data_IF_847980894039
#
_entry.id   IF_847980894039
#
_cell.length_a   1.000
_cell.length_b   1.000
_cell.length_c   1.000
_cell.angle_alpha   90.00
_cell.angle_beta   90.00
_cell.angle_gamma   90.00
#
_symmetry.space_group_name_H-M   'P 1'
#
loop_
_entity.id
_entity.type
_entity.pdbx_description
1 polymer ?
#
# COMPACT_ATOMS: atom_id res chain seq x y z
N UNK A 1 10.00 -11.37 8.39
CA UNK A 1 10.31 -10.60 9.59
C UNK A 1 11.20 -10.94 10.60
N UNK A 2 12.05 -10.49 11.21
CA UNK A 2 13.16 -11.44 12.38
C UNK A 2 12.64 -12.64 13.28
N UNK A 3 12.83 -13.80 12.65
CA UNK A 3 12.27 -15.34 13.31
C UNK A 3 10.84 -15.81 12.82
N UNK A 4 10.40 -14.96 12.07
CA UNK A 4 9.00 -15.03 10.93
C UNK A 4 9.36 -16.44 10.19
N UNK A 5 8.43 -16.94 9.83
CA UNK A 5 8.77 -17.64 8.32
C UNK A 5 8.47 -16.75 7.14
N UNK A 6 9.24 -16.99 6.44
CA UNK A 6 9.87 -16.21 5.38
C UNK A 6 7.90 -16.37 4.36
N UNK A 7 7.54 -16.80 4.00
CA UNK A 7 6.62 -17.47 3.72
C UNK A 7 5.21 -16.96 4.26
N UNK A 8 5.06 -16.58 5.52
CA UNK A 8 4.03 -15.63 5.71
C UNK A 8 3.94 -14.13 5.39
N UNK A 9 3.00 -14.43 4.34
CA UNK A 9 2.42 -13.33 3.50
C UNK A 9 1.52 -12.43 3.86
N UNK A 10 0.98 -12.99 5.23
CA UNK A 10 -0.45 -11.99 5.86
C UNK A 10 1.15 -11.23 7.07
N UNK A 11 1.70 -11.58 7.56
CA UNK A 11 2.23 -11.37 8.54
C UNK A 11 3.18 -9.81 7.61
N UNK A 12 4.31 -9.85 6.28
CA UNK A 12 4.64 -9.00 5.71
C UNK A 12 3.65 -7.87 5.21
N UNK A 13 2.37 -8.55 5.07
CA UNK A 13 1.32 -7.30 4.75
C UNK A 13 1.10 -6.52 5.62
N UNK A 14 0.92 -7.16 6.76
CA UNK A 14 0.97 -6.51 7.89
C UNK A 14 1.57 -5.44 8.70
N UNK A 15 3.12 -5.66 8.71
CA UNK A 15 4.12 -4.69 8.61
C UNK A 15 3.90 -3.74 7.86
N UNK A 16 3.64 -4.43 6.06
CA UNK A 16 3.65 -2.95 5.04
C UNK A 16 2.41 -2.05 5.94
N UNK A 17 0.97 -2.67 6.06
CA UNK A 17 0.11 -1.52 6.67
C UNK A 17 0.49 -0.73 7.90
N UNK A 18 1.29 -1.05 8.82
CA UNK A 18 2.15 -0.45 9.92
C UNK A 18 2.77 0.85 9.20
N UNK A 19 3.97 0.56 8.46
CA UNK A 19 4.69 1.53 7.98
C UNK A 19 3.79 2.88 7.35
N UNK A 20 2.89 2.11 6.63
CA UNK A 20 1.43 3.28 5.57
C UNK A 20 1.08 3.55 6.85
N UNK A 21 0.50 3.29 7.84
CA UNK A 21 -0.36 4.15 9.07
C UNK A 21 0.74 4.79 10.04
N UNK A 22 1.97 4.29 10.33
CA UNK A 22 3.09 5.26 10.27
C UNK A 22 3.27 6.35 9.76
N UNK A 23 3.55 6.61 8.68
CA UNK A 23 3.10 7.57 7.58
C UNK A 23 2.24 8.61 7.79
N UNK A 24 0.65 8.03 7.98
CA UNK A 24 -0.13 8.84 8.30
C UNK A 24 -0.61 9.04 8.99
N UNK A 25 0.19 9.04 10.34
CA UNK A 25 -0.07 9.70 11.49
C UNK A 25 1.11 10.35 11.87
N UNK A 26 2.00 10.37 11.40
CA UNK A 26 3.09 11.58 10.86
C UNK A 26 2.39 12.65 10.67
N UNK A 27 1.97 12.30 8.99
CA UNK A 27 1.73 13.80 8.43
C UNK A 27 -0.11 13.84 9.26
N UNK A 28 -0.73 13.55 10.08
CA UNK A 28 -1.11 14.20 11.13
C UNK A 28 -0.77 15.48 12.09
N UNK A 29 0.55 15.22 12.51
CA UNK A 29 0.95 15.52 13.37
C UNK A 29 1.00 16.14 14.69
N UNK A 30 0.78 16.99 15.71
CA UNK A 30 0.25 17.37 16.88
C UNK A 30 -1.58 17.62 16.86
N UNK A 31 -1.86 17.40 15.29
CA UNK A 31 -3.71 17.44 15.18
C UNK A 31 -4.04 15.96 15.11
N UNK A 32 -4.18 14.98 16.20
CA UNK A 32 -4.33 13.69 16.19
C UNK A 32 -5.98 13.63 16.34
N UNK A 33 -6.91 14.41 15.94
CA UNK A 33 -8.03 13.89 16.05
C UNK A 33 -8.62 12.96 14.99
N UNK A 34 -9.68 12.28 15.32
CA UNK A 34 -10.49 11.70 13.99
C UNK A 34 -10.82 12.38 13.01
N UNK A 35 -11.01 13.33 12.61
CA UNK A 35 -11.41 13.97 11.90
C UNK A 35 -9.96 14.56 10.35
N UNK A 36 -9.06 14.63 11.25
CA UNK A 36 -7.69 14.89 10.19
C UNK A 36 -6.95 13.40 10.23
N UNK A 37 -7.21 12.45 11.03
CA UNK A 37 -6.70 11.16 10.28
C UNK A 37 -7.53 10.57 9.17
N UNK A 38 -8.91 11.07 8.96
CA UNK A 38 -10.05 10.82 8.10
C UNK A 38 -9.28 11.80 6.91
N UNK A 39 -9.14 12.73 7.29
CA UNK A 39 -8.79 13.88 5.71
C UNK A 39 -7.46 13.17 5.64
N UNK A 40 -6.28 12.89 6.16
CA UNK A 40 -5.27 12.59 5.67
C UNK A 40 -5.01 10.79 5.47
N UNK A 41 -5.88 10.08 5.34
CA UNK A 41 -6.03 9.02 4.77
C UNK A 41 -6.80 9.71 3.52
N UNK A 42 -7.90 9.63 3.28
CA UNK A 42 -8.39 10.41 2.06
C UNK A 42 -7.54 11.17 1.19
N UNK A 43 -6.58 11.67 1.63
CA UNK A 43 -6.02 12.74 0.76
C UNK A 43 -4.14 12.53 0.42
N UNK A 44 -4.22 10.81 0.42
CA UNK A 44 -2.59 9.61 0.28
C UNK A 44 -2.32 10.25 -1.19
N UNK A 45 -1.22 10.95 -1.19
CA UNK A 45 -0.58 11.00 -2.19
C UNK A 45 0.53 10.23 -2.74
N UNK A 46 0.87 9.08 -3.40
CA UNK A 46 1.69 8.10 -3.83
C UNK A 46 3.09 7.09 -2.30
N UNK A 47 2.18 7.26 -1.32
CA UNK A 47 2.75 6.43 -0.49
C UNK A 47 3.06 5.24 -0.90
N UNK A 48 4.59 5.08 -0.83
CA UNK A 48 4.99 4.32 -0.70
C UNK A 48 5.12 2.94 0.37
N UNK A 49 4.95 1.44 0.58
CA UNK A 49 5.03 0.55 1.45
C UNK A 49 5.75 -0.89 1.06
N UNK A 50 5.94 -1.73 2.39
CA UNK A 50 6.91 -2.02 2.00
C UNK A 50 7.00 -3.88 1.55
N UNK A 51 5.64 -3.68 1.54
CA UNK A 51 4.96 -4.92 0.63
C UNK A 51 4.31 -5.04 -1.02
N UNK A 52 4.65 -3.38 -1.11
CA UNK A 52 4.21 -2.64 -2.30
C UNK A 52 4.85 -3.11 -3.91
N UNK A 53 4.52 -3.75 -5.32
CA UNK A 53 5.57 -3.63 -6.24
C UNK A 53 6.15 -2.58 -6.21
N UNK A 54 7.54 -2.70 -6.86
CA UNK A 54 8.26 -1.43 -7.45
C UNK A 54 7.23 -0.59 -8.81
N UNK A 55 7.21 0.81 -8.18
CA UNK A 55 6.02 1.56 -8.55
C UNK A 55 4.91 1.62 -8.49
N UNK A 56 4.40 0.66 -7.64
CA UNK A 56 2.86 1.03 -7.06
C UNK A 56 2.60 1.72 -5.67
N UNK A 57 2.09 2.43 -5.46
CA UNK A 57 1.87 3.60 -4.37
C UNK A 57 0.18 3.42 -4.04
N UNK A 58 0.35 3.47 -2.43
CA UNK A 58 -1.22 3.84 -2.32
C UNK A 58 -1.64 5.33 -2.48
N UNK A 59 -2.83 5.72 -3.19
CA UNK A 59 -3.25 6.96 -3.02
C UNK A 59 -4.67 7.05 -3.08
N UNK A 60 -5.05 8.08 -2.55
CA UNK A 60 -6.69 8.18 -2.32
C UNK A 60 -7.37 9.60 -2.36
N UNK A 61 -8.83 9.63 -2.54
CA UNK A 61 -9.21 11.18 -2.99
C UNK A 61 -10.26 10.90 -2.06
N UNK A 62 -10.75 12.00 -1.44
CA UNK A 62 -12.28 12.21 -0.63
C UNK A 62 -13.31 11.88 -1.37
N UNK A 63 -13.13 11.55 -3.02
CA UNK A 63 -14.07 11.15 -4.05
C UNK A 63 -13.85 9.28 -4.50
N UNK A 64 -12.18 9.22 -3.95
CA UNK A 64 -12.07 7.68 -4.18
C UNK A 64 -11.14 6.94 -3.39
N UNK A 65 -11.59 6.27 -2.39
CA UNK A 65 -11.37 5.23 -1.55
C UNK A 65 -10.23 3.87 -1.94
N UNK A 66 -10.11 3.74 -3.38
CA UNK A 66 -9.43 2.76 -3.77
C UNK A 66 -7.61 2.97 -3.55
N UNK A 67 -7.30 2.65 -3.33
CA UNK A 67 -5.95 3.18 -2.50
C UNK A 67 -4.90 3.08 -3.80
N UNK A 68 -4.89 1.26 -4.32
CA UNK A 68 -4.06 1.45 -5.62
C UNK A 68 -4.73 1.66 -6.60
N UNK A 69 -3.88 2.15 -7.64
CA UNK A 69 -4.43 2.59 -9.20
C UNK A 69 -3.24 1.77 -10.19
N UNK A 70 -2.88 1.31 -9.64
CA UNK A 70 -1.67 0.51 -10.33
C UNK A 70 -1.67 -1.27 -10.31
N UNK A 71 -1.99 -1.83 -11.18
CA UNK A 71 -1.93 -3.44 -11.25
C UNK A 71 -0.85 -3.73 -12.56
N UNK A 72 -0.44 -5.11 -11.40
CA UNK A 72 0.58 -5.62 -12.49
C UNK A 72 0.23 -7.38 -13.32
N UNK A 73 0.27 -6.81 -14.17
CA UNK A 73 -0.43 -8.09 -14.85
C UNK A 73 0.57 -9.10 -14.94
N UNK A 74 0.02 -10.35 -14.22
CA UNK A 74 1.09 -11.32 -14.33
C UNK A 74 0.70 -12.87 -15.06
N UNK A 75 1.53 -13.56 -15.39
CA UNK A 75 1.46 -14.94 -16.25
C UNK A 75 2.23 -16.12 -15.70
N UNK A 76 1.33 -17.12 -15.46
CA UNK A 76 2.39 -18.29 -14.98
C UNK A 76 2.51 -18.90 -15.84
N UNK A 77 3.65 -19.74 -15.60
CA UNK A 77 4.76 -20.34 -17.00
C UNK A 77 4.96 -21.56 -16.04
N UNK A 78 4.21 -22.50 -15.63
CA UNK A 78 4.27 -23.53 -15.07
C UNK A 78 5.46 -23.53 -13.49
N UNK A 79 6.21 -22.60 -13.52
CA UNK A 79 7.13 -22.49 -12.07
C UNK A 79 6.95 -21.30 -11.30
N UNK A 80 6.93 -20.11 -12.58
CA UNK A 80 6.66 -18.98 -11.01
C UNK A 80 5.85 -18.06 -12.38
N UNK A 81 5.50 -17.05 -11.43
CA UNK A 81 4.78 -15.82 -11.67
C UNK A 81 5.50 -14.69 -12.59
N UNK A 82 4.81 -14.05 -13.61
CA UNK A 82 6.32 -13.14 -14.38
C UNK A 82 5.32 -12.24 -14.95
N UNK A 83 5.72 -11.04 -14.45
CA UNK A 83 5.05 -9.58 -14.83
C UNK A 83 5.32 -9.42 -16.19
N UNK A 84 3.66 -9.27 -16.91
CA UNK A 84 3.50 -8.85 -18.01
C UNK A 84 3.78 -7.31 -18.62
N UNK A 85 3.04 -6.90 -17.66
CA UNK A 85 2.48 -5.05 -18.16
C UNK A 85 1.78 -4.65 -16.57
N UNK A 86 2.48 -3.28 -16.68
CA UNK A 86 1.47 -2.64 -15.54
C UNK A 86 0.21 -2.06 -16.73
N UNK A 87 -0.91 -2.09 -15.60
CA UNK A 87 -2.00 -1.27 -15.89
C UNK A 87 -2.45 -0.30 -14.73
N UNK A 88 -2.98 0.65 -15.20
CA UNK A 88 -3.18 2.27 -14.61
C UNK A 88 -5.02 1.55 -14.51
N UNK A 89 -5.73 1.39 -13.14
CA UNK A 89 -7.12 1.98 -13.22
C UNK A 89 -7.55 2.87 -12.54
N UNK A 90 -9.05 3.97 -12.93
CA UNK A 90 -9.42 4.72 -13.19
C UNK A 90 -10.39 5.01 -11.43
#
# INVERSE_FOLDING_TARGET
LPGEDPLNEIGFSAYSWVVTLEKLLQACGDDLTPENVVAKATSMKSIAAPALLDGVSYSTKPTDYSPIKKLMIQTFDGAKWNIVRAVEVH
#
